data_IF_649585065714
#
_entry.id   IF_649585065714
#
_cell.length_a   1.000
_cell.length_b   1.000
_cell.length_c   1.000
_cell.angle_alpha   90.00
_cell.angle_beta   90.00
_cell.angle_gamma   90.00
#
_symmetry.space_group_name_H-M   'P 1'
#
loop_
_entity.id
_entity.type
_entity.pdbx_description
1 polymer ?
#
# COMPACT_ATOMS: atom_id res chain seq x y z
N UNK A 1 -29.11 -12.29 54.01
CA UNK A 1 -28.93 -10.87 53.97
C UNK A 1 -27.50 -11.24 53.29
N UNK A 2 -26.13 -11.87 53.69
CA UNK A 2 -25.11 -12.03 53.26
C UNK A 2 -24.92 -13.00 51.72
N UNK A 3 -25.75 -13.61 51.75
CA UNK A 3 -25.68 -14.58 50.84
C UNK A 3 -25.72 -13.98 49.45
N UNK A 4 -26.73 -13.10 49.71
CA UNK A 4 -27.22 -12.60 48.49
C UNK A 4 -26.83 -11.17 47.93
N UNK A 5 -25.65 -10.47 48.78
CA UNK A 5 -24.34 -9.67 48.06
C UNK A 5 -23.30 -10.09 47.59
N UNK A 6 -23.37 -11.35 48.17
CA UNK A 6 -21.84 -12.29 47.59
C UNK A 6 -21.94 -12.88 46.05
N UNK A 7 -23.47 -13.29 45.55
CA UNK A 7 -24.28 -13.36 44.39
C UNK A 7 -24.13 -12.11 43.72
N UNK A 8 -24.71 -11.25 43.68
CA UNK A 8 -24.72 -10.44 43.26
C UNK A 8 -23.45 -9.29 42.75
N UNK A 9 -22.42 -9.70 43.64
CA UNK A 9 -20.90 -8.90 43.51
C UNK A 9 -20.08 -10.02 42.87
N UNK A 10 -20.25 -11.45 42.85
CA UNK A 10 -19.90 -12.08 42.00
C UNK A 10 -20.02 -11.96 40.55
N UNK A 11 -21.36 -11.57 40.38
CA UNK A 11 -22.32 -11.51 38.46
C UNK A 11 -21.86 -10.15 37.75
N UNK A 12 -21.51 -9.07 39.11
CA UNK A 12 -21.19 -7.67 38.55
C UNK A 12 -19.47 -7.98 38.51
N UNK A 13 -18.71 -9.20 39.24
CA UNK A 13 -17.06 -8.68 38.43
C UNK A 13 -17.21 -10.13 37.24
N UNK A 14 -18.22 -10.60 37.12
CA UNK A 14 -18.17 -11.02 35.65
C UNK A 14 -18.28 -10.63 34.74
N UNK A 15 -19.85 -9.67 35.14
CA UNK A 15 -19.90 -8.45 34.13
C UNK A 15 -18.92 -7.80 33.55
N UNK A 16 -18.10 -7.10 34.21
CA UNK A 16 -16.96 -6.40 34.17
C UNK A 16 -15.94 -6.85 33.41
N UNK A 17 -15.77 -8.06 34.09
CA UNK A 17 -14.25 -9.31 33.11
C UNK A 17 -14.90 -9.40 31.79
N UNK A 18 -16.07 -9.64 31.09
CA UNK A 18 -17.21 -9.73 29.91
C UNK A 18 -16.32 -8.12 28.93
N UNK A 19 -16.70 -7.00 29.84
CA UNK A 19 -16.59 -6.13 28.94
C UNK A 19 -15.22 -5.49 29.08
N UNK A 20 -14.59 -6.46 29.48
CA UNK A 20 -13.30 -5.70 29.26
C UNK A 20 -12.54 -7.01 28.47
N UNK A 21 -13.70 -7.78 27.66
CA UNK A 21 -12.68 -8.85 27.09
C UNK A 21 -12.71 -8.84 25.60
N UNK A 22 -13.19 -7.74 24.81
CA UNK A 22 -13.44 -7.50 23.91
C UNK A 22 -13.10 -6.09 22.99
N UNK A 23 -11.93 -5.45 23.78
CA UNK A 23 -11.31 -4.37 23.16
C UNK A 23 -10.12 -5.34 22.41
N UNK A 24 -10.62 -5.63 21.04
CA UNK A 24 -9.53 -6.50 20.15
C UNK A 24 -8.99 -4.89 19.09
N UNK A 25 -7.83 -4.61 19.72
CA UNK A 25 -7.40 -4.01 19.22
C UNK A 25 -7.18 -3.99 17.50
N UNK A 26 -6.97 -3.75 17.12
CA UNK A 26 -7.13 -4.00 15.54
C UNK A 26 -5.07 -3.80 15.10
N UNK A 27 -4.56 -4.90 14.59
CA UNK A 27 -3.33 -4.86 14.82
C UNK A 27 -2.84 -3.73 13.44
N UNK A 28 -2.06 -2.42 14.30
CA UNK A 28 -1.86 -1.45 12.97
C UNK A 28 -1.00 -2.34 12.12
N UNK A 29 -1.53 -2.57 10.74
CA UNK A 29 -0.35 -3.23 9.76
C UNK A 29 0.72 -2.59 9.50
N UNK A 30 1.15 -1.19 9.74
CA UNK A 30 2.45 -0.54 9.60
C UNK A 30 3.06 0.47 10.75
N UNK A 31 4.44 0.56 10.33
CA UNK A 31 4.59 1.54 11.39
C UNK A 31 5.71 2.83 10.56
N UNK A 32 5.42 4.43 11.74
CA UNK A 32 5.99 5.46 11.45
C UNK A 32 7.51 4.82 11.25
N UNK A 33 8.01 5.41 10.13
CA UNK A 33 9.35 5.30 10.40
C UNK A 33 10.13 7.05 10.92
N UNK A 34 10.86 6.83 12.11
CA UNK A 34 11.59 8.13 12.96
C UNK A 34 11.90 9.06 12.44
N UNK A 35 12.48 8.84 10.99
CA UNK A 35 13.51 9.62 10.39
C UNK A 35 12.73 10.72 9.61
N UNK A 36 13.52 12.01 9.67
CA UNK A 36 12.68 13.66 9.05
C UNK A 36 12.96 13.18 7.67
N UNK A 37 12.06 13.11 6.91
CA UNK A 37 12.22 13.57 5.72
C UNK A 37 13.12 15.14 5.29
N UNK A 38 14.35 14.99 5.07
CA UNK A 38 14.57 16.54 3.94
C UNK A 38 14.06 16.92 3.08
N UNK A 39 13.62 17.92 3.27
CA UNK A 39 13.34 19.07 2.06
C UNK A 39 13.21 20.40 1.62
N UNK A 40 13.24 20.77 0.42
CA UNK A 40 13.75 22.35 0.53
C UNK A 40 12.26 23.12 1.21
N UNK A 41 13.12 24.47 2.10
CA UNK A 41 12.23 25.37 2.30
C UNK A 41 11.19 25.97 1.47
N UNK A 42 10.75 25.49 0.49
CA UNK A 42 10.32 25.99 -0.15
C UNK A 42 9.16 25.23 -0.92
N UNK A 43 9.48 23.58 0.03
CA UNK A 43 8.21 22.96 -0.68
C UNK A 43 7.32 22.57 0.86
N UNK A 44 6.05 22.96 0.02
CA UNK A 44 5.05 22.85 1.11
C UNK A 44 4.23 21.91 1.57
N UNK A 45 4.69 20.54 0.66
CA UNK A 45 4.14 19.10 0.62
C UNK A 45 4.34 18.34 2.23
N UNK A 46 3.15 17.94 2.43
CA UNK A 46 3.52 16.65 3.46
C UNK A 46 4.65 15.67 2.96
N UNK A 47 5.35 15.06 3.79
CA UNK A 47 6.03 13.95 3.99
C UNK A 47 5.83 12.85 4.92
N UNK A 48 5.70 11.51 4.83
CA UNK A 48 5.55 11.02 5.59
C UNK A 48 6.38 9.13 5.07
N UNK A 49 7.34 8.74 5.93
CA UNK A 49 7.97 7.43 5.48
C UNK A 49 7.22 6.20 6.38
N UNK A 50 6.50 5.64 5.66
CA UNK A 50 5.94 4.26 6.61
C UNK A 50 6.83 3.21 6.21
N UNK A 51 6.88 1.65 7.05
CA UNK A 51 6.98 0.63 7.29
C UNK A 51 5.81 -0.30 7.00
N UNK A 52 5.56 -0.80 6.15
CA UNK A 52 4.43 -2.54 6.13
C UNK A 52 5.12 -3.36 6.82
N UNK A 53 4.07 -4.32 7.32
CA UNK A 53 4.66 -5.26 7.58
C UNK A 53 5.28 -6.12 7.19
N UNK A 54 5.32 -6.49 5.64
CA UNK A 54 6.04 -7.16 4.66
C UNK A 54 7.63 -6.79 4.13
N UNK A 55 7.88 -5.54 5.15
CA UNK A 55 9.17 -4.35 5.35
C UNK A 55 8.84 -3.75 4.47
N UNK A 56 7.87 -3.50 3.18
CA UNK A 56 8.16 -2.54 2.34
C UNK A 56 8.08 -1.36 2.89
N UNK A 57 9.11 -0.35 2.68
CA UNK A 57 8.93 1.35 3.08
C UNK A 57 7.72 1.81 1.48
N UNK A 58 7.35 2.67 2.36
CA UNK A 58 6.39 3.98 1.53
C UNK A 58 6.70 5.02 2.04
N UNK A 59 6.82 5.98 0.93
CA UNK A 59 6.90 7.02 1.14
C UNK A 59 5.28 7.80 0.63
N UNK A 60 4.38 8.90 1.80
CA UNK A 60 3.54 9.18 1.38
C UNK A 60 3.99 10.69 1.43
N UNK A 61 3.03 11.47 0.02
CA UNK A 61 3.09 12.60 -0.18
C UNK A 61 1.66 13.53 -0.08
N UNK A 62 1.62 14.60 0.69
CA UNK A 62 0.36 14.96 0.80
C UNK A 62 0.34 16.31 -0.11
N UNK A 63 0.15 16.63 -0.84
CA UNK A 63 0.03 17.87 -1.93
C UNK A 63 -1.61 18.16 -2.23
N UNK A 64 -1.89 19.09 -1.60
CA UNK A 64 -3.63 19.31 -1.36
C UNK A 64 -3.59 20.35 -2.71
N UNK A 65 -2.95 20.88 -3.11
CA UNK A 65 -3.01 21.94 -4.92
C UNK A 65 -2.37 20.58 -5.79
N UNK A 66 -2.53 19.55 -5.58
CA UNK A 66 -1.81 18.66 -6.71
C UNK A 66 -3.97 18.66 -7.28
N UNK A 67 -3.40 18.18 -9.14
CA UNK A 67 -4.71 18.25 -9.70
C UNK A 67 -4.49 16.33 -9.96
N UNK A 68 -3.72 15.35 -10.12
CA UNK A 68 -3.73 14.16 -9.95
C UNK A 68 -2.76 13.61 -8.78
N UNK A 69 -3.36 12.24 -8.85
CA UNK A 69 -2.48 10.88 -7.94
C UNK A 69 -2.01 10.79 -8.62
N UNK A 70 -0.22 10.46 -8.07
CA UNK A 70 0.73 9.37 -8.55
C UNK A 70 1.02 8.38 -7.67
N UNK A 71 1.35 7.09 -7.82
CA UNK A 71 1.55 6.14 -7.70
C UNK A 71 3.16 5.72 -8.31
N UNK A 72 3.66 4.99 -7.69
CA UNK A 72 5.16 4.30 -8.04
C UNK A 72 5.51 3.20 -7.28
N UNK A 73 5.84 2.11 -7.26
CA UNK A 73 6.64 0.90 -6.92
C UNK A 73 7.85 0.63 -7.51
N UNK A 74 9.14 0.20 -6.98
CA UNK A 74 10.20 -0.21 -6.88
C UNK A 74 10.49 -1.37 -6.67
N UNK A 75 10.92 -2.25 -7.61
CA UNK A 75 12.06 -3.47 -6.91
C UNK A 75 13.47 -3.65 -7.36
N UNK A 76 14.26 -3.87 -6.23
CA UNK A 76 15.67 -3.66 -6.56
C UNK A 76 16.29 -4.76 -7.49
N UNK A 77 15.87 -5.23 -8.11
CA UNK A 77 16.08 -6.43 -9.91
C UNK A 77 15.99 -5.40 -11.02
N UNK A 78 16.82 -5.84 -11.81
CA UNK A 78 16.66 -5.60 -13.13
C UNK A 78 17.32 -6.36 -14.04
N UNK A 79 17.90 -5.94 -15.46
CA UNK A 79 18.10 -6.72 -16.31
C UNK A 79 19.28 -7.75 -16.05
N UNK A 80 20.50 -7.44 -14.86
CA UNK A 80 21.17 -8.21 -14.26
C UNK A 80 21.06 -9.51 -13.66
N UNK A 81 19.42 -9.46 -13.19
CA UNK A 81 19.20 -10.52 -12.44
C UNK A 81 18.69 -11.83 -13.78
N UNK A 82 18.59 -11.47 -14.77
CA UNK A 82 18.01 -11.97 -16.17
C UNK A 82 19.29 -13.34 -16.02
N UNK A 83 18.49 -14.33 -16.11
CA UNK A 83 19.19 -15.84 -16.47
C UNK A 83 20.03 -15.46 -17.75
N UNK A 84 21.48 -16.59 -17.55
CA UNK A 84 21.77 -16.18 -19.34
C UNK A 84 21.08 -17.44 -20.07
N UNK A 85 20.54 -17.57 -19.85
CA UNK A 85 19.78 -18.63 -21.07
C UNK A 85 18.44 -17.61 -21.32
N UNK A 86 18.13 -16.21 -20.64
CA UNK A 86 17.18 -15.35 -20.83
C UNK A 86 17.36 -14.33 -20.65
N UNK A 87 18.36 -13.28 -21.58
CA UNK A 87 18.32 -12.05 -21.20
C UNK A 87 17.25 -11.35 -21.95
N UNK A 88 17.27 -10.39 -21.19
CA UNK A 88 15.77 -9.52 -21.29
C UNK A 88 14.28 -10.21 -20.53
N UNK A 89 14.76 -11.00 -19.28
CA UNK A 89 13.56 -11.78 -18.76
C UNK A 89 13.13 -10.42 -18.11
N UNK A 90 13.72 -9.84 -16.94
CA UNK A 90 13.19 -8.73 -16.57
C UNK A 90 12.44 -7.82 -17.25
N UNK A 91 13.07 -6.94 -18.32
CA UNK A 91 12.16 -6.24 -19.24
C UNK A 91 10.79 -7.06 -19.34
N UNK A 92 10.90 -8.19 -20.51
CA UNK A 92 10.11 -8.81 -20.43
C UNK A 92 8.62 -9.17 -19.25
N UNK A 93 9.08 -9.20 -18.31
CA UNK A 93 8.08 -9.49 -16.99
C UNK A 93 7.62 -7.76 -16.86
N UNK A 94 8.05 -6.89 -17.07
CA UNK A 94 7.51 -5.86 -16.88
C UNK A 94 6.41 -5.36 -17.64
N UNK A 95 6.66 -5.88 -18.94
CA UNK A 95 5.43 -5.93 -19.79
C UNK A 95 4.14 -7.12 -19.25
N UNK A 96 4.59 -8.10 -18.89
CA UNK A 96 3.78 -9.14 -18.46
C UNK A 96 2.46 -9.06 -17.27
N UNK A 97 3.54 -8.33 -16.05
CA UNK A 97 2.77 -7.92 -14.90
C UNK A 97 1.23 -6.67 -14.98
N UNK A 98 1.49 -6.08 -16.14
CA UNK A 98 0.58 -5.43 -16.30
C UNK A 98 -0.53 -5.59 -17.53
N UNK A 99 -0.47 -7.15 -18.09
CA UNK A 99 -1.56 -7.74 -18.27
C UNK A 99 -2.61 -8.60 -17.42
N UNK A 100 -2.38 -8.62 -16.57
CA UNK A 100 -3.62 -9.11 -15.92
C UNK A 100 -3.43 -9.71 -14.29
N UNK A 101 -3.94 -10.04 -13.31
CA UNK A 101 -3.91 -10.36 -12.12
C UNK A 101 -4.60 -11.28 -11.78
N UNK A 102 -4.36 -11.86 -10.85
CA UNK A 102 -5.49 -12.50 -10.35
C UNK A 102 -7.14 -12.08 -9.79
N UNK A 103 -6.71 -10.78 -9.14
CA UNK A 103 -7.91 -9.79 -8.83
C UNK A 103 -8.33 -9.42 -10.20
N UNK A 104 -7.90 -9.02 -11.41
CA UNK A 104 -7.91 -8.09 -12.39
C UNK A 104 -7.78 -9.16 -13.27
N UNK A 105 -8.46 -9.95 -13.87
CA UNK A 105 -7.46 -10.91 -15.04
C UNK A 105 -7.60 -10.72 -16.35
N UNK A 106 -8.61 -9.72 -16.44
CA UNK A 106 -8.61 -9.13 -17.94
C UNK A 106 -7.36 -8.26 -18.46
N UNK A 107 -6.80 -8.36 -19.52
CA UNK A 107 -5.62 -7.93 -19.87
C UNK A 107 -6.15 -6.52 -20.12
N UNK A 108 -5.52 -5.24 -19.84
CA UNK A 108 -5.60 -4.07 -20.18
C UNK A 108 -6.76 -2.93 -19.37
N UNK A 109 -7.61 -3.89 -18.48
CA UNK A 109 -8.33 -3.48 -17.50
C UNK A 109 -7.99 -2.13 -16.71
N UNK A 110 -6.45 -2.24 -16.46
CA UNK A 110 -5.91 -0.93 -15.52
C UNK A 110 -5.79 0.06 -16.76
N UNK A 111 -5.37 0.04 -17.66
CA UNK A 111 -5.33 0.84 -19.11
C UNK A 111 -6.39 1.32 -18.85
N UNK A 112 -7.49 0.69 -19.32
CA UNK A 112 -8.61 1.19 -19.28
C UNK A 112 -9.66 1.93 -18.17
N UNK A 113 -9.52 1.31 -17.20
CA UNK A 113 -9.86 2.74 -16.05
C UNK A 113 -8.89 3.51 -15.35
N UNK A 114 -7.60 3.67 -15.90
CA UNK A 114 -6.83 4.80 -15.75
C UNK A 114 -7.11 5.55 -16.68
N UNK A 115 -7.65 5.45 -18.25
CA UNK A 115 -7.82 6.14 -19.55
C UNK A 115 -8.95 7.08 -19.14
N UNK A 116 -10.38 5.93 -18.18
CA UNK A 116 -11.58 6.44 -17.80
C UNK A 116 -11.40 7.51 -16.70
N UNK A 117 -10.31 7.50 -15.80
CA UNK A 117 -10.05 8.52 -14.91
C UNK A 117 -8.88 9.05 -15.33
N UNK A 118 -9.14 9.83 -16.11
CA UNK A 118 -8.02 11.19 -16.92
C UNK A 118 -6.47 10.91 -16.48
N UNK A 119 -6.12 9.00 -16.03
CA UNK A 119 -4.82 8.40 -16.13
C UNK A 119 -4.07 7.98 -17.09
N UNK A 120 -2.72 7.89 -16.79
CA UNK A 120 -1.83 7.00 -17.69
C UNK A 120 -0.55 6.35 -16.26
N UNK A 121 -0.37 4.84 -17.19
CA UNK A 121 0.77 4.31 -16.23
C UNK A 121 2.25 3.68 -17.57
N UNK A 122 2.84 3.49 -16.91
CA UNK A 122 4.54 3.17 -17.70
C UNK A 122 4.86 2.42 -16.46
N UNK A 123 6.28 1.47 -17.52
CA UNK A 123 7.01 1.13 -16.52
C UNK A 123 8.25 1.28 -16.99
N UNK A 124 9.48 0.50 -15.99
CA UNK A 124 10.66 0.80 -17.02
C UNK A 124 12.14 -0.84 -16.03
N UNK A 125 12.53 -1.00 -17.14
CA UNK A 125 13.95 -2.02 -16.59
C UNK A 125 15.19 -0.98 -16.78
N UNK A 126 15.71 -0.72 -15.36
CA UNK A 126 17.18 -0.89 -15.34
C UNK A 126 18.03 -2.01 -14.88
N UNK A 127 19.64 -2.12 -15.17
CA UNK A 127 20.15 -2.75 -14.73
C UNK A 127 19.83 -3.64 -13.77
N UNK A 128 19.79 -2.57 -12.38
CA UNK A 128 19.39 -3.12 -11.27
C UNK A 128 18.10 -3.23 -10.65
N UNK A 129 17.11 -2.55 -11.12
CA UNK A 129 15.84 -1.94 -10.90
C UNK A 129 14.81 -2.09 -11.68
N UNK A 130 13.50 -2.63 -11.71
CA UNK A 130 11.99 -2.42 -12.28
C UNK A 130 11.76 -1.57 -11.41
N UNK A 131 11.12 -0.49 -12.19
CA UNK A 131 9.91 0.93 -11.66
C UNK A 131 8.86 0.48 -12.56
N UNK A 132 7.73 0.77 -11.98
CA UNK A 132 5.92 0.68 -12.40
C UNK A 132 5.60 1.91 -11.62
N UNK A 133 4.85 2.82 -12.49
CA UNK A 133 4.09 3.57 -11.86
C UNK A 133 3.12 4.52 -12.63
N UNK A 134 2.10 5.11 -12.48
CA UNK A 134 0.81 5.17 -13.06
C UNK A 134 0.46 7.25 -12.37
N UNK A 135 -0.63 7.77 -12.80
CA UNK A 135 -0.82 8.84 -12.27
C UNK A 135 -2.41 8.44 -12.74
N UNK A 136 -3.52 9.18 -12.31
CA UNK A 136 -5.03 9.13 -12.28
C UNK A 136 -5.26 10.66 -11.32
N UNK A 137 -7.15 11.07 -11.91
CA UNK A 137 -7.74 11.69 -11.01
C UNK A 137 -7.80 11.58 -9.62
N UNK A 138 -7.65 12.27 -8.54
CA UNK A 138 -7.48 12.41 -7.19
C UNK A 138 -8.88 11.72 -6.45
N UNK A 139 -10.23 11.54 -7.41
CA UNK A 139 -11.42 11.06 -6.71
C UNK A 139 -11.18 9.14 -7.04
N UNK A 140 -9.86 8.95 -8.47
CA UNK A 140 -10.10 7.60 -8.39
C UNK A 140 -9.03 6.89 -7.59
N UNK A 141 -7.67 7.56 -6.99
CA UNK A 141 -7.18 6.63 -6.31
C UNK A 141 -6.99 5.59 -5.41
N UNK A 142 -8.56 5.94 -4.41
CA UNK A 142 -8.97 4.83 -3.79
C UNK A 142 -9.56 3.87 -4.01
N UNK A 143 -9.41 3.57 -5.60
CA UNK A 143 -10.45 2.58 -6.46
C UNK A 143 -9.33 1.54 -6.21
N UNK A 144 -10.45 0.39 -5.88
CA UNK A 144 -9.18 -0.87 -5.67
C UNK A 144 -8.44 -1.45 -6.87
N UNK A 145 -8.43 -1.06 -7.84
CA UNK A 145 -7.96 -1.04 -8.96
C UNK A 145 -6.13 -0.56 -8.73
N UNK A 146 -5.91 0.68 -7.88
CA UNK A 146 -4.95 1.35 -7.75
C UNK A 146 -4.57 0.64 -6.69
N UNK A 147 -5.30 -0.48 -5.57
CA UNK A 147 -4.81 -0.95 -4.83
C UNK A 147 -3.22 -1.39 -5.20
N UNK A 148 -2.14 -1.38 -4.58
CA UNK A 148 -0.64 -2.26 -4.56
C UNK A 148 -0.77 -3.44 -3.78
N UNK A 149 -1.53 -4.94 -3.90
CA UNK A 149 -1.00 -5.66 -2.69
C UNK A 149 0.57 -6.05 -2.85
N UNK A 150 1.27 -6.52 -2.32
CA UNK A 150 2.16 -6.63 -1.70
C UNK A 150 2.36 -7.80 -0.89
N UNK A 151 1.59 -9.03 -1.20
CA UNK A 151 1.97 -10.11 -0.65
C UNK A 151 2.70 -10.73 0.32
#
# INVERSE_FOLDING_TARGET
>A
MFKVIRVVMKNMIVVLLLLFSTVSFAKQHWQVLPDRINKSEKDTRGYQAIKLSNDMIVLLISDPKTSKSLTAVTLPVGTMESPDQQLGLAHYLEHVVLMGSKRYPESGEISEFLQKHGGNHNGSTASNLTAYYLEVENGALKQPQIAWEVH
#
